data_IF_601681494334
#
_entry.id   IF_601681494334
#
_cell.length_a   1.000
_cell.length_b   1.000
_cell.length_c   1.000
_cell.angle_alpha   90.00
_cell.angle_beta   90.00
_cell.angle_gamma   90.00
#
_symmetry.space_group_name_H-M   'P 1'
#
loop_
_entity.id
_entity.type
_entity.pdbx_description
1 polymer ?
#
# COMPACT_ATOMS: atom_id res chain seq x y z
N UNK A 1 8.78 -68.10 64.15
CA UNK A 1 9.74 -69.00 63.94
C UNK A 1 10.63 -68.48 62.82
N UNK A 2 12.11 -68.00 63.47
CA UNK A 2 12.90 -68.52 62.22
C UNK A 2 12.90 -67.40 60.99
N UNK A 3 14.36 -66.87 60.72
CA UNK A 3 14.94 -65.84 60.17
C UNK A 3 16.12 -67.38 59.39
N UNK A 4 16.17 -67.34 57.97
CA UNK A 4 17.40 -67.39 57.37
C UNK A 4 17.15 -67.18 56.05
N UNK A 5 17.81 -66.48 54.95
CA UNK A 5 19.47 -66.42 54.63
C UNK A 5 19.57 -67.58 53.26
N UNK A 6 20.00 -66.93 52.26
CA UNK A 6 21.07 -65.81 51.57
C UNK A 6 21.22 -66.16 50.10
N UNK A 7 21.98 -65.99 49.41
CA UNK A 7 23.21 -64.78 49.31
C UNK A 7 23.83 -64.40 47.81
N UNK A 8 23.87 -62.99 47.97
CA UNK A 8 25.32 -63.13 46.82
C UNK A 8 25.35 -62.59 45.42
N UNK A 9 25.58 -61.83 44.58
CA UNK A 9 26.59 -60.68 45.34
C UNK A 9 27.59 -59.89 44.36
N UNK A 10 27.83 -59.08 43.70
CA UNK A 10 28.95 -58.35 43.54
C UNK A 10 29.13 -56.88 44.13
N UNK A 11 29.93 -56.55 44.45
CA UNK A 11 30.36 -54.97 45.00
C UNK A 11 31.44 -54.57 44.46
N UNK A 12 31.53 -52.95 44.06
CA UNK A 12 32.72 -52.23 44.63
C UNK A 12 32.54 -50.83 44.16
N UNK A 13 33.55 -49.80 44.97
CA UNK A 13 33.68 -48.61 44.51
C UNK A 13 32.87 -47.44 44.80
N UNK A 14 32.30 -46.66 46.04
CA UNK A 14 33.07 -45.81 46.65
C UNK A 14 33.67 -44.89 46.15
N UNK A 15 32.93 -43.48 46.78
CA UNK A 15 33.36 -42.71 47.73
C UNK A 15 32.63 -41.65 47.88
N UNK A 16 32.69 -41.51 49.36
CA UNK A 16 31.49 -40.95 50.12
C UNK A 16 32.09 -39.55 50.57
N UNK A 17 30.98 -38.44 51.00
CA UNK A 17 30.99 -38.05 51.76
C UNK A 17 30.47 -35.77 51.75
N UNK A 18 29.32 -35.94 52.09
CA UNK A 18 28.82 -34.60 52.72
C UNK A 18 29.29 -33.38 52.68
N UNK A 19 28.47 -32.29 52.17
CA UNK A 19 28.44 -30.87 52.98
C UNK A 19 27.11 -29.90 52.29
N UNK A 20 26.59 -30.05 53.36
CA UNK A 20 25.30 -29.23 53.80
C UNK A 20 25.79 -28.08 52.89
N UNK A 21 25.19 -27.43 51.56
CA UNK A 21 25.49 -26.29 51.13
C UNK A 21 24.50 -25.01 51.75
N UNK A 22 25.05 -23.95 52.66
CA UNK A 22 24.56 -23.02 53.22
C UNK A 22 23.07 -22.07 52.18
N UNK A 23 22.13 -22.00 51.88
CA UNK A 23 21.16 -21.26 51.13
C UNK A 23 21.69 -19.91 51.11
N UNK A 24 22.72 -19.77 50.93
CA UNK A 24 22.59 -17.98 50.48
C UNK A 24 21.63 -17.37 50.32
N UNK A 25 20.99 -16.06 50.63
CA UNK A 25 20.04 -15.63 50.91
C UNK A 25 20.92 -14.01 50.46
N UNK A 26 20.67 -14.17 48.87
CA UNK A 26 20.53 -12.95 48.27
C UNK A 26 19.93 -11.80 48.55
N UNK A 27 19.99 -11.27 49.77
CA UNK A 27 18.82 -10.06 50.05
C UNK A 27 18.89 -8.91 49.22
N UNK A 28 18.45 -9.00 48.10
CA UNK A 28 17.94 -8.26 46.93
C UNK A 28 17.21 -7.16 48.08
N UNK A 29 18.10 -6.41 48.32
CA UNK A 29 16.85 -4.68 48.93
C UNK A 29 16.08 -4.26 47.84
N UNK A 30 15.29 -4.62 47.09
CA UNK A 30 14.50 -3.84 46.50
C UNK A 30 14.10 -2.77 47.28
N UNK A 31 14.06 -1.32 47.49
CA UNK A 31 13.77 -0.45 47.49
C UNK A 31 11.92 -0.04 47.30
N UNK A 32 11.24 -0.60 47.52
CA UNK A 32 9.68 -0.82 47.65
C UNK A 32 9.63 1.21 46.78
N UNK A 33 10.10 1.16 45.59
CA UNK A 33 9.84 2.13 44.99
C UNK A 33 7.70 1.70 44.45
N UNK A 34 7.26 2.72 44.75
CA UNK A 34 5.76 2.81 44.35
C UNK A 34 5.27 2.50 43.31
N UNK A 35 4.41 0.82 43.68
CA UNK A 35 3.54 0.33 41.94
C UNK A 35 3.46 1.42 41.13
N UNK A 36 3.07 2.54 41.39
CA UNK A 36 3.16 3.64 40.23
C UNK A 36 4.22 3.85 39.47
N UNK A 37 5.45 4.11 39.83
CA UNK A 37 6.50 4.03 39.63
C UNK A 37 6.40 2.95 38.32
N UNK A 38 6.99 1.92 38.60
CA UNK A 38 6.84 0.50 38.24
C UNK A 38 5.63 0.70 36.92
N UNK A 39 4.61 0.69 36.90
CA UNK A 39 3.20 0.91 35.74
C UNK A 39 3.91 1.78 35.02
N UNK A 40 4.25 3.25 35.35
CA UNK A 40 4.70 4.11 34.33
C UNK A 40 6.12 3.56 33.49
N UNK A 41 6.79 3.39 34.26
CA UNK A 41 8.21 2.77 33.21
C UNK A 41 7.80 1.36 32.19
N UNK A 42 6.85 0.55 32.65
CA UNK A 42 6.01 -0.38 32.14
C UNK A 42 5.55 0.01 30.82
N UNK A 43 4.53 1.42 31.30
CA UNK A 43 3.86 1.91 30.17
C UNK A 43 5.01 2.36 29.10
N UNK A 44 6.16 3.35 29.61
CA UNK A 44 6.82 4.23 28.95
C UNK A 44 7.57 3.07 28.06
N UNK A 45 8.15 1.79 28.36
CA UNK A 45 8.70 1.14 27.79
C UNK A 45 7.95 0.39 26.40
N UNK A 46 6.46 0.03 26.90
CA UNK A 46 5.56 -0.15 25.74
C UNK A 46 5.53 1.23 24.76
N UNK A 47 5.03 1.73 25.26
CA UNK A 47 5.14 2.90 24.20
C UNK A 47 6.00 3.08 23.14
N UNK A 48 7.24 2.92 23.74
CA UNK A 48 8.48 3.34 22.87
C UNK A 48 8.63 1.77 21.86
N UNK A 49 8.72 0.47 22.91
CA UNK A 49 8.12 -0.43 21.31
C UNK A 49 7.48 -0.46 20.62
N UNK A 50 6.29 0.18 20.79
CA UNK A 50 5.60 0.60 19.28
C UNK A 50 5.45 1.85 19.01
N UNK A 51 6.42 2.09 18.79
CA UNK A 51 6.92 3.55 18.03
C UNK A 51 8.20 3.26 16.85
N UNK A 52 8.76 2.30 17.08
CA UNK A 52 9.48 1.78 15.81
C UNK A 52 8.47 1.29 14.52
N UNK A 53 7.91 2.04 13.86
CA UNK A 53 7.63 2.06 12.97
C UNK A 53 8.92 1.89 12.08
N UNK A 54 9.26 0.51 11.32
CA UNK A 54 10.21 1.20 10.72
C UNK A 54 9.07 2.01 9.05
N UNK A 55 9.99 2.54 8.39
CA UNK A 55 9.16 3.08 7.26
C UNK A 55 9.12 1.79 6.25
N UNK A 56 8.13 1.47 5.73
CA UNK A 56 7.38 0.82 4.88
C UNK A 56 7.72 1.50 3.77
N UNK A 57 8.68 1.34 3.22
CA UNK A 57 9.02 1.92 1.89
C UNK A 57 8.45 0.92 0.60
N UNK A 58 6.74 1.31 0.79
CA UNK A 58 6.46 0.77 -0.21
C UNK A 58 6.79 1.78 -1.43
N UNK A 59 7.82 0.79 -2.28
CA UNK A 59 7.90 0.69 -3.74
C UNK A 59 6.29 0.27 -4.38
N UNK A 60 5.86 0.93 -4.85
CA UNK A 60 4.37 0.82 -5.41
C UNK A 60 5.03 0.84 -6.99
N UNK A 61 5.06 0.17 -7.67
CA UNK A 61 5.39 -0.14 -9.19
C UNK A 61 4.64 1.78 -9.75
N UNK A 62 5.60 2.05 -10.14
CA UNK A 62 5.01 3.39 -10.43
C UNK A 62 4.11 2.72 -12.24
N UNK A 63 3.20 2.96 -11.82
CA UNK A 63 2.23 2.22 -13.53
C UNK A 63 2.52 3.21 -14.27
N UNK A 64 3.13 2.57 -15.49
CA UNK A 64 3.03 3.59 -16.40
C UNK A 64 1.97 4.70 -16.81
N UNK A 65 1.63 5.57 -16.78
CA UNK A 65 1.07 6.98 -16.96
C UNK A 65 -0.32 7.03 -17.79
N UNK A 66 0.59 5.81 -18.79
CA UNK A 66 -0.25 5.73 -20.26
C UNK A 66 -1.42 4.59 -20.14
N UNK A 67 -2.12 4.90 -20.22
CA UNK A 67 -2.99 3.50 -20.26
C UNK A 67 -3.98 3.00 -21.21
N UNK A 68 -4.27 2.39 -22.13
CA UNK A 68 -5.35 2.29 -22.81
C UNK A 68 -6.53 1.97 -22.22
N UNK A 69 -6.78 1.47 -21.04
CA UNK A 69 -8.23 1.21 -20.87
C UNK A 69 -8.56 2.26 -20.01
N UNK A 70 -8.14 3.35 -19.64
CA UNK A 70 -9.15 4.95 -19.51
C UNK A 70 -9.32 5.32 -21.00
N UNK A 71 -9.21 4.95 -22.03
CA UNK A 71 -10.34 5.12 -23.40
C UNK A 71 -10.96 4.16 -23.36
N UNK A 72 -10.96 2.64 -23.22
CA UNK A 72 -11.54 1.55 -23.18
C UNK A 72 -13.32 1.73 -22.41
N UNK A 73 -12.92 2.50 -21.69
CA UNK A 73 -13.74 2.66 -20.21
C UNK A 73 -14.78 3.34 -20.82
N UNK A 74 -14.83 4.36 -21.71
CA UNK A 74 -15.64 5.98 -22.65
C UNK A 74 -16.52 4.99 -22.99
N UNK A 75 -17.87 5.84 -23.18
CA UNK A 75 -18.90 5.66 -24.31
C UNK A 75 -18.69 5.18 -25.27
N UNK A 76 -19.08 4.41 -26.47
CA UNK A 76 -19.12 4.17 -27.70
C UNK A 76 -18.54 5.29 -28.65
N UNK A 77 -19.17 6.34 -28.55
CA UNK A 77 -19.18 7.28 -29.20
C UNK A 77 -17.86 8.93 -29.08
N UNK A 78 -17.31 8.46 -28.04
CA UNK A 78 -16.26 9.26 -27.51
C UNK A 78 -14.76 8.12 -28.13
N UNK A 79 -15.12 7.45 -27.54
CA UNK A 79 -14.14 6.11 -28.33
C UNK A 79 -14.04 5.75 -29.62
N UNK A 80 -14.63 5.95 -30.83
CA UNK A 80 -15.19 6.15 -32.21
C UNK A 80 -14.44 7.43 -32.58
N UNK A 81 -14.39 8.79 -31.70
CA UNK A 81 -13.86 10.02 -31.93
C UNK A 81 -12.11 10.12 -31.85
N UNK A 82 -11.80 9.33 -30.61
CA UNK A 82 -10.62 8.99 -30.57
C UNK A 82 -9.91 8.45 -31.61
N UNK A 83 -10.54 6.74 -31.83
CA UNK A 83 -10.17 6.10 -33.12
C UNK A 83 -9.35 6.90 -34.22
N UNK A 84 -10.81 7.82 -34.63
CA UNK A 84 -10.69 8.81 -35.90
C UNK A 84 -9.25 9.65 -35.59
N UNK A 85 -9.22 9.98 -34.32
CA UNK A 85 -8.10 11.21 -34.50
C UNK A 85 -6.76 10.00 -34.84
N UNK A 86 -6.65 9.01 -33.79
CA UNK A 86 -5.49 8.41 -33.67
C UNK A 86 -5.07 7.04 -34.52
N UNK A 87 -5.90 7.07 -35.14
CA UNK A 87 -5.58 5.93 -36.85
C UNK A 87 -4.61 4.81 -36.12
N UNK A 88 -4.79 4.38 -34.85
CA UNK A 88 -3.81 3.57 -34.69
C UNK A 88 -4.11 2.94 -32.84
N UNK A 89 -2.98 2.25 -32.07
CA UNK A 89 -3.04 2.09 -30.74
C UNK A 89 -3.35 3.52 -30.62
N UNK A 90 -4.07 3.57 -28.95
CA UNK A 90 -3.83 5.28 -28.36
C UNK A 90 -4.23 4.88 -26.62
N UNK A 91 -3.09 5.28 -26.22
CA UNK A 91 -3.05 5.20 -24.51
C UNK A 91 -3.79 6.61 -24.28
N UNK A 92 -4.04 6.98 -22.82
CA UNK A 92 -4.21 7.99 -21.85
C UNK A 92 -3.51 8.17 -20.34
N UNK A 93 -3.60 9.38 -20.08
CA UNK A 93 -3.73 9.33 -18.52
C UNK A 93 -4.98 9.02 -18.17
N UNK A 94 -5.09 9.27 -16.16
CA UNK A 94 -6.12 9.07 -15.74
C UNK A 94 -7.04 10.01 -16.00
N UNK A 95 -6.52 11.50 -15.93
CA UNK A 95 -7.14 13.00 -16.29
C UNK A 95 -7.59 13.44 -17.73
N UNK A 96 -7.37 12.52 -18.87
CA UNK A 96 -7.92 12.59 -20.08
C UNK A 96 -9.10 12.80 -20.16
N UNK A 97 -9.95 12.62 -19.33
CA UNK A 97 -11.88 12.24 -19.57
C UNK A 97 -12.09 12.35 -18.30
N UNK A 98 -12.85 13.59 -18.01
CA UNK A 98 -13.60 13.71 -16.90
C UNK A 98 -15.33 13.97 -17.50
N UNK A 99 -16.16 13.27 -16.55
CA UNK A 99 -17.33 13.42 -16.89
C UNK A 99 -18.29 13.99 -15.11
N UNK A 100 -18.87 15.11 -16.20
CA UNK A 100 -19.98 15.97 -14.99
C UNK A 100 -21.22 15.58 -14.77
N UNK A 101 -21.77 15.11 -13.83
CA UNK A 101 -22.98 14.31 -13.54
C UNK A 101 -23.95 15.48 -13.91
N UNK A 102 -23.90 16.22 -13.48
CA UNK A 102 -25.14 17.69 -13.66
C UNK A 102 -24.96 18.17 -15.04
N UNK A 103 -24.02 18.56 -15.76
CA UNK A 103 -24.27 18.62 -17.29
C UNK A 103 -24.44 17.47 -18.11
N UNK A 104 -24.01 16.15 -17.33
CA UNK A 104 -24.34 15.29 -18.31
C UNK A 104 -23.33 14.82 -19.71
N UNK A 105 -22.51 15.59 -19.18
CA UNK A 105 -20.97 16.17 -20.10
C UNK A 105 -19.88 15.46 -19.75
N UNK A 106 -19.03 14.88 -20.67
CA UNK A 106 -17.86 14.38 -21.09
C UNK A 106 -16.63 15.73 -21.68
N UNK A 107 -15.71 15.68 -20.68
CA UNK A 107 -14.82 16.85 -21.15
C UNK A 107 -13.63 15.96 -21.53
N UNK A 108 -12.98 15.76 -22.77
CA UNK A 108 -11.73 15.37 -23.19
C UNK A 108 -10.62 16.05 -23.51
N UNK A 109 -9.28 16.20 -22.58
CA UNK A 109 -8.26 16.71 -22.86
C UNK A 109 -7.32 16.10 -23.83
N UNK A 110 -7.24 16.24 -25.05
CA UNK A 110 -6.41 15.40 -25.84
C UNK A 110 -4.86 16.22 -26.20
N UNK A 111 -4.31 16.37 -24.85
CA UNK A 111 -3.46 16.91 -23.99
C UNK A 111 -2.41 15.57 -23.50
N UNK A 112 -3.65 15.06 -22.15
CA UNK A 112 -3.52 13.30 -21.96
C UNK A 112 -4.03 12.47 -23.04
N UNK A 113 -3.63 12.50 -24.26
CA UNK A 113 -3.72 11.39 -25.36
C UNK A 113 -2.32 11.27 -26.20
N UNK A 114 -2.07 9.77 -26.18
CA UNK A 114 -0.71 9.46 -26.49
C UNK A 114 -1.10 8.41 -28.13
N UNK A 115 -1.05 9.33 -28.93
CA UNK A 115 -1.19 8.31 -30.85
C UNK A 115 -0.19 9.48 -31.14
N UNK A 116 -0.11 9.04 -32.70
CA UNK A 116 0.56 9.53 -33.73
C UNK A 116 -0.15 10.59 -34.58
N UNK A 117 -1.34 10.43 -34.37
CA UNK A 117 -2.32 11.53 -35.05
C UNK A 117 -2.64 12.74 -34.82
N UNK A 118 -2.02 12.85 -33.04
CA UNK A 118 -2.02 14.07 -31.97
C UNK A 118 -1.37 15.36 -33.16
N UNK A 119 -0.61 15.01 -33.72
CA UNK A 119 -0.17 16.79 -34.13
C UNK A 119 -1.03 17.85 -34.89
N UNK A 120 -1.99 17.24 -35.80
CA UNK A 120 -2.99 18.18 -36.40
C UNK A 120 -3.91 18.51 -35.21
N UNK A 121 -3.49 17.97 -33.81
CA UNK A 121 -4.71 18.79 -33.03
C UNK A 121 -4.38 19.81 -32.19
N UNK A 122 -2.71 20.12 -32.26
CA UNK A 122 -2.24 21.27 -31.61
C UNK A 122 -1.97 22.25 -32.63
N UNK A 123 -1.96 23.62 -31.63
CA UNK A 123 -1.90 24.87 -32.27
C UNK A 123 -1.08 25.76 -31.62
N UNK A 124 0.47 25.61 -31.62
CA UNK A 124 1.44 26.33 -31.15
C UNK A 124 1.67 25.41 -29.36
N UNK A 125 1.33 26.51 -28.89
CA UNK A 125 1.29 25.99 -27.05
C UNK A 125 -0.17 25.66 -26.56
N UNK A 126 -0.88 25.91 -27.77
CA UNK A 126 -2.49 25.20 -27.66
C UNK A 126 -3.10 23.67 -27.74
N UNK A 127 -3.42 22.74 -27.16
CA UNK A 127 -4.06 21.45 -26.78
C UNK A 127 -5.34 21.70 -26.92
N UNK A 128 -6.11 20.80 -27.91
CA UNK A 128 -7.95 20.58 -28.50
C UNK A 128 -8.19 20.09 -26.73
N UNK A 129 -9.48 20.64 -26.62
CA UNK A 129 -10.14 20.45 -25.39
C UNK A 129 -11.59 19.78 -26.51
N UNK A 130 -12.15 18.57 -26.32
CA UNK A 130 -13.67 18.17 -26.38
C UNK A 130 -14.53 18.29 -25.94
N UNK A 131 -15.70 18.90 -25.66
CA UNK A 131 -16.86 18.49 -24.83
C UNK A 131 -18.18 17.46 -25.54
N UNK A 132 -18.50 16.64 -24.88
CA UNK A 132 -19.49 15.61 -25.21
C UNK A 132 -20.47 15.93 -24.36
N UNK A 133 -21.64 16.13 -25.03
CA UNK A 133 -23.17 16.12 -24.06
C UNK A 133 -23.89 14.82 -24.46
N UNK A 134 -24.66 14.14 -23.34
CA UNK A 134 -25.70 12.99 -23.71
C UNK A 134 -27.39 14.28 -24.39
N UNK A 135 -27.06 12.93 -25.28
CA UNK A 135 -28.72 13.03 -26.33
C UNK A 135 -29.55 11.37 -26.48
N UNK A 136 -30.49 11.32 -25.49
CA UNK A 136 -30.95 10.47 -25.32
C UNK A 136 -29.50 9.24 -24.68
N UNK A 137 -29.71 7.84 -25.59
CA UNK A 137 -28.97 7.73 -25.07
C UNK A 137 -27.29 7.02 -25.56
N UNK A 138 -27.08 8.37 -26.02
CA UNK A 138 -25.80 8.77 -26.93
C UNK A 138 -24.83 9.92 -26.79
N UNK A 139 -24.05 10.16 -26.67
CA UNK A 139 -23.37 11.27 -26.70
C UNK A 139 -22.59 12.11 -27.94
N UNK A 140 -22.81 13.18 -28.15
CA UNK A 140 -22.83 13.97 -28.92
C UNK A 140 -21.71 15.09 -29.10
N UNK A 141 -20.79 15.45 -29.83
CA UNK A 141 -19.91 16.49 -29.27
C UNK A 141 -20.45 18.00 -29.31
N UNK A 142 -20.27 18.84 -28.66
CA UNK A 142 -21.04 19.85 -27.89
C UNK A 142 -20.33 21.06 -28.64
N UNK A 143 -18.66 20.75 -28.06
CA UNK A 143 -17.84 22.45 -28.52
C UNK A 143 -16.42 21.41 -28.70
N UNK A 144 -15.19 22.52 -29.37
CA UNK A 144 -14.34 22.55 -30.08
C UNK A 144 -13.45 23.56 -29.36
N UNK A 145 -12.52 23.39 -28.72
CA UNK A 145 -12.06 24.68 -28.05
C UNK A 145 -10.51 24.73 -28.26
N UNK A 146 -9.10 25.33 -28.59
CA UNK A 146 -8.45 25.13 -28.19
C UNK A 146 -7.65 25.95 -26.67
N UNK A 147 -6.91 25.51 -25.94
CA UNK A 147 -6.72 26.03 -24.90
C UNK A 147 -5.20 25.95 -24.56
N UNK A 148 -4.75 26.71 -23.98
CA UNK A 148 -3.04 26.41 -23.09
C UNK A 148 -3.24 24.80 -22.57
N UNK A 149 -2.12 24.25 -22.93
CA UNK A 149 -1.06 23.18 -22.63
C UNK A 149 -0.84 23.32 -21.07
N UNK A 150 -1.02 22.13 -20.29
CA UNK A 150 -0.14 22.59 -18.89
C UNK A 150 -1.58 22.13 -17.82
N UNK A 151 -2.12 22.01 -17.69
CA UNK A 151 -2.97 21.72 -16.49
C UNK A 151 -2.35 21.03 -15.71
#
# INVERSE_FOLDING_TARGET
MTVAFGPGGLQDGRQRDAHAKRRVHVFVKIPLVEDRMIVRILLLACSLLLASELPAASQQPKDDPWNPQHIDALPPDIRNYIAVICKGPAKAQHDFATYSPTERRWRINLEYLQCDGLRDFRRGHQCLDVDFIQVGSRFRLASKQYRECGF
#
